data_IF_882418578882
#
_entry.id   IF_882418578882
#
_cell.length_a   1.000
_cell.length_b   1.000
_cell.length_c   1.000
_cell.angle_alpha   90.00
_cell.angle_beta   90.00
_cell.angle_gamma   90.00
#
_symmetry.space_group_name_H-M   'P 1'
#
loop_
_entity.id
_entity.type
_entity.pdbx_description
1 polymer ?
#
# COMPACT_ATOMS: atom_id res chain seq x y z
N UNK A 1 -23.67 10.43 -4.66
CA UNK A 1 -22.42 9.85 -5.29
C UNK A 1 -22.31 8.71 -5.49
N UNK A 2 -21.54 8.08 -6.84
CA UNK A 2 -21.18 6.73 -7.02
C UNK A 2 -21.02 5.92 -6.06
N UNK A 3 -20.82 4.52 -5.41
CA UNK A 3 -20.03 4.15 -4.37
C UNK A 3 -18.87 4.46 -4.79
N UNK A 4 -18.38 3.70 -5.89
CA UNK A 4 -17.04 4.07 -6.79
C UNK A 4 -16.36 5.17 -6.71
N UNK A 5 -16.87 6.37 -6.22
CA UNK A 5 -16.43 7.58 -6.13
C UNK A 5 -15.88 7.83 -4.81
N UNK A 6 -17.20 7.34 -4.01
CA UNK A 6 -16.57 7.19 -2.47
C UNK A 6 -15.71 6.26 -1.76
N UNK A 7 -15.67 5.05 -2.21
CA UNK A 7 -14.32 4.19 -2.05
C UNK A 7 -13.14 4.59 -2.76
N UNK A 8 -12.93 5.37 -4.25
CA UNK A 8 -12.32 6.09 -4.46
C UNK A 8 -11.67 7.22 -3.93
N UNK A 9 -12.05 8.40 -3.29
CA UNK A 9 -12.17 9.39 -2.14
C UNK A 9 -11.30 9.13 -1.15
N UNK A 10 -12.03 7.92 -0.58
CA UNK A 10 -11.49 7.24 0.68
C UNK A 10 -10.45 6.63 0.39
N UNK A 11 -9.72 5.65 -0.74
CA UNK A 11 -8.20 4.88 -0.63
C UNK A 11 -7.56 6.16 -1.01
N UNK A 12 -7.56 7.19 -1.98
CA UNK A 12 -6.80 8.37 -2.02
C UNK A 12 -6.63 9.39 -0.37
N UNK A 13 -7.17 9.42 0.57
CA UNK A 13 -7.06 9.88 1.83
C UNK A 13 -6.92 9.79 3.03
N UNK A 14 -8.00 9.15 3.36
CA UNK A 14 -8.29 8.41 4.41
C UNK A 14 -7.60 7.27 4.90
N UNK A 15 -7.03 6.13 3.64
CA UNK A 15 -6.56 5.41 4.21
C UNK A 15 -4.71 5.69 4.09
N UNK A 16 -4.36 6.21 3.45
CA UNK A 16 -3.16 7.12 3.99
C UNK A 16 -2.69 7.82 5.35
N UNK A 17 -3.96 8.00 5.91
CA UNK A 17 -3.86 8.87 6.61
C UNK A 17 -3.02 8.70 7.95
N UNK A 18 -2.90 9.58 9.28
CA UNK A 18 -2.76 8.49 10.42
C UNK A 18 -1.33 8.85 10.48
N UNK A 19 -0.56 8.78 12.05
CA UNK A 19 0.87 8.89 12.26
C UNK A 19 1.34 7.43 12.30
N UNK A 20 0.69 6.39 12.45
CA UNK A 20 1.18 4.86 12.44
C UNK A 20 1.40 4.72 11.36
N UNK A 21 0.08 4.83 10.30
CA UNK A 21 0.10 4.22 8.92
C UNK A 21 1.21 5.08 8.15
N UNK A 22 1.62 6.50 8.39
CA UNK A 22 2.92 6.99 7.52
C UNK A 22 3.89 6.42 8.23
N UNK A 23 4.21 6.27 9.51
CA UNK A 23 5.64 5.39 9.80
C UNK A 23 5.43 4.03 9.43
N UNK A 24 4.47 3.53 9.37
CA UNK A 24 4.59 1.93 8.58
C UNK A 24 4.97 2.10 7.01
N UNK A 25 4.37 3.27 6.24
CA UNK A 25 4.64 3.31 4.99
C UNK A 25 6.11 3.59 4.65
N UNK A 26 7.04 4.77 5.40
CA UNK A 26 7.80 4.92 5.84
C UNK A 26 9.06 4.08 5.30
N UNK A 27 8.45 2.83 6.38
CA UNK A 27 9.49 1.94 6.81
C UNK A 27 9.31 0.98 5.71
N UNK A 28 7.71 0.61 5.25
CA UNK A 28 7.49 0.03 3.49
C UNK A 28 8.34 0.43 2.77
N UNK A 29 8.75 1.83 2.72
CA UNK A 29 9.51 2.19 1.28
C UNK A 29 10.66 2.08 1.91
N UNK A 30 11.63 2.11 3.02
CA UNK A 30 12.81 1.55 2.91
C UNK A 30 13.19 0.49 2.28
N UNK A 31 12.75 -0.56 2.76
CA UNK A 31 12.81 -1.62 2.63
C UNK A 31 12.85 -2.00 0.94
N UNK A 32 11.25 -1.44 0.38
CA UNK A 32 11.54 -1.30 -0.95
C UNK A 32 12.34 -0.66 -2.01
N UNK A 33 12.48 0.51 -1.69
CA UNK A 33 14.06 0.94 -2.28
C UNK A 33 15.10 0.30 -2.57
N UNK A 34 15.50 -0.26 -0.95
CA UNK A 34 16.88 -0.67 -0.68
C UNK A 34 16.35 -1.97 -1.52
N UNK A 35 15.63 -2.89 -1.56
CA UNK A 35 15.28 -4.47 -1.90
C UNK A 35 15.29 -3.88 -3.46
N UNK A 36 14.75 -3.12 -4.05
CA UNK A 36 14.86 -2.62 -5.63
C UNK A 36 15.82 -1.98 -6.02
N UNK A 37 17.33 -1.48 -5.06
CA UNK A 37 18.29 -1.16 -5.47
C UNK A 37 19.10 -2.35 -4.72
N UNK A 38 19.13 -3.09 -4.00
CA UNK A 38 20.48 -5.12 -4.33
C UNK A 38 19.88 -5.65 -4.75
N UNK A 39 18.58 -5.86 -5.78
CA UNK A 39 17.90 -6.68 -6.57
C UNK A 39 17.32 -7.84 -5.74
N UNK A 40 17.06 -7.69 -4.26
CA UNK A 40 16.43 -8.55 -3.18
C UNK A 40 15.02 -8.75 -3.45
N UNK A 41 14.84 -9.52 -4.10
CA UNK A 41 12.80 -10.08 -4.18
C UNK A 41 12.26 -10.18 -2.71
N UNK A 42 13.10 -10.72 -1.64
CA UNK A 42 12.38 -10.36 -0.41
C UNK A 42 12.08 -9.59 0.42
N UNK A 43 13.12 -8.30 0.08
CA UNK A 43 13.43 -7.23 0.80
C UNK A 43 12.45 -6.32 0.40
N UNK A 44 12.00 -6.19 -1.09
CA UNK A 44 10.86 -5.93 -2.07
C UNK A 44 9.41 -5.94 -1.57
N UNK A 45 9.30 -7.87 -1.42
CA UNK A 45 8.02 -8.21 -0.80
C UNK A 45 7.56 -7.87 0.63
N UNK A 46 9.09 -7.55 1.23
CA UNK A 46 8.66 -7.05 2.69
C UNK A 46 8.20 -6.04 2.97
N UNK A 47 8.71 -4.87 2.16
CA UNK A 47 7.93 -3.32 1.99
C UNK A 47 6.68 -3.80 1.93
N UNK A 48 6.82 -3.88 0.23
CA UNK A 48 5.00 -3.82 -0.14
C UNK A 48 3.93 -4.82 0.51
N UNK A 49 4.08 -6.14 0.91
CA UNK A 49 3.09 -7.03 1.29
C UNK A 49 3.32 -6.78 2.94
N UNK A 50 4.06 -6.99 3.97
CA UNK A 50 4.49 -6.83 5.17
C UNK A 50 3.80 -5.00 5.83
N UNK A 51 4.55 -4.26 5.65
CA UNK A 51 4.59 -3.10 5.99
C UNK A 51 3.77 -2.21 5.91
N UNK A 52 3.58 -2.18 4.06
CA UNK A 52 2.37 -1.77 3.42
C UNK A 52 0.89 -1.69 4.15
N UNK A 53 0.83 -3.07 3.98
CA UNK A 53 -0.59 -3.59 4.21
C UNK A 53 -0.60 -3.90 5.65
N UNK A 54 0.44 -3.89 6.56
CA UNK A 54 -0.19 -3.39 7.57
C UNK A 54 -0.44 -2.11 8.01
N UNK A 55 0.09 -1.27 7.79
CA UNK A 55 -0.07 0.15 7.98
C UNK A 55 -1.96 0.55 7.27
N UNK A 56 -2.28 -0.15 6.38
CA UNK A 56 -3.23 -0.11 5.80
C UNK A 56 -4.16 -0.94 6.63
N UNK A 57 -4.41 -1.85 7.19
CA UNK A 57 -4.70 -2.94 8.45
C UNK A 57 -5.32 -1.65 9.35
N UNK A 58 -4.25 -1.45 9.98
CA UNK A 58 -4.18 -0.28 11.47
C UNK A 58 -4.88 0.35 11.07
N UNK A 59 -5.10 1.51 9.98
CA UNK A 59 -5.83 2.32 9.56
C UNK A 59 -7.50 1.61 9.16
N UNK A 60 -7.84 0.83 8.87
CA UNK A 60 -9.01 0.56 8.40
C UNK A 60 -9.66 -0.20 10.01
N UNK A 61 -9.13 -0.49 10.77
CA UNK A 61 -9.95 -1.57 11.72
C UNK A 61 -9.74 -0.94 12.97
N UNK A 62 -8.66 0.09 12.61
CA UNK A 62 -8.29 0.93 14.35
C UNK A 62 -8.67 2.24 14.39
N UNK A 63 -8.53 3.14 13.31
CA UNK A 63 -8.36 4.69 12.98
C UNK A 63 -10.31 4.60 12.68
N UNK A 64 -10.13 4.32 11.72
CA UNK A 64 -11.61 4.29 10.77
C UNK A 64 -12.68 3.72 11.41
N UNK A 65 -12.82 2.16 12.11
CA UNK A 65 -13.00 1.03 12.99
C UNK A 65 -14.12 0.79 11.58
N UNK A 66 -13.75 0.17 10.55
CA UNK A 66 -14.63 0.06 9.24
C UNK A 66 -14.69 -1.50 9.54
N UNK A 67 -15.96 -1.92 8.74
CA UNK A 67 -16.60 -3.34 8.74
C UNK A 67 -15.35 -3.72 7.43
N UNK A 68 -14.60 -4.93 8.26
CA UNK A 68 -14.24 -6.34 7.19
C UNK A 68 -14.24 -6.05 5.75
N UNK A 69 -15.77 -6.06 5.45
CA UNK A 69 -16.22 -5.76 3.89
C UNK A 69 -15.95 -4.83 3.07
N UNK A 70 -15.19 -3.78 4.17
CA UNK A 70 -14.92 -2.54 3.31
C UNK A 70 -13.54 -2.98 3.18
N UNK A 71 -12.84 -3.83 3.96
CA UNK A 71 -11.41 -3.96 3.37
C UNK A 71 -11.42 -4.71 2.41
N UNK A 72 -12.37 -5.76 2.29
CA UNK A 72 -12.61 -6.89 0.91
C UNK A 72 -12.64 -5.93 -0.46
N UNK A 73 -13.31 -4.57 -0.39
CA UNK A 73 -13.26 -4.06 -1.30
C UNK A 73 -12.19 -3.28 -1.86
N UNK A 74 -11.38 -2.97 -1.18
CA UNK A 74 -10.15 -2.21 -1.07
C UNK A 74 -9.35 -2.94 -2.05
N UNK A 75 -8.85 -4.41 -1.78
CA UNK A 75 -7.89 -5.09 -2.18
C UNK A 75 -7.74 -5.08 -3.79
N UNK A 76 -8.71 -5.21 -4.87
CA UNK A 76 -8.67 -4.49 -5.98
C UNK A 76 -7.92 -3.48 -6.43
N UNK A 77 -7.96 -2.27 -5.71
CA UNK A 77 -7.45 -1.28 -5.77
C UNK A 77 -6.14 -1.15 -5.13
N UNK A 78 -5.82 -1.63 -4.20
CA UNK A 78 -4.71 -1.81 -4.00
C UNK A 78 -3.56 -2.53 -4.79
N UNK A 79 -4.22 -4.10 -5.63
CA UNK A 79 -3.66 -4.73 -6.57
C UNK A 79 -3.76 -4.08 -7.45
N UNK A 80 -4.47 -3.16 -8.07
CA UNK A 80 -4.05 -2.29 -9.26
C UNK A 80 -2.99 -0.97 -9.22
N UNK A 81 -3.14 -0.59 -8.20
CA UNK A 81 -2.11 0.48 -7.73
C UNK A 81 -0.95 0.14 -7.94
N UNK A 82 -0.83 -0.75 -6.87
CA UNK A 82 0.16 -1.67 -6.48
C UNK A 82 1.03 -1.90 -7.32
N UNK A 83 0.36 -3.35 -8.45
CA UNK A 83 1.03 -3.69 -9.46
C UNK A 83 1.27 -2.42 -11.08
N UNK A 84 0.86 -1.03 -11.17
CA UNK A 84 1.22 0.04 -11.97
C UNK A 84 2.92 0.49 -11.37
N UNK A 85 2.43 0.52 -10.25
CA UNK A 85 3.70 1.46 -9.33
C UNK A 85 4.69 0.32 -9.22
N UNK A 86 4.58 -0.95 -9.26
CA UNK A 86 5.80 -1.67 -9.16
C UNK A 86 6.35 -2.16 -10.65
N UNK A 87 5.64 -2.31 -11.80
CA UNK A 87 5.75 -1.85 -13.08
C UNK A 87 7.48 -0.83 -13.51
N UNK A 88 6.41 0.02 -13.15
CA UNK A 88 7.60 1.76 -12.99
C UNK A 88 8.64 1.12 -12.15
N UNK A 89 8.59 0.73 -11.10
CA UNK A 89 10.02 0.88 -10.26
C UNK A 89 10.45 0.15 -10.52
N UNK A 90 10.28 -1.19 -11.12
CA UNK A 90 10.73 -2.47 -11.18
C UNK A 90 11.91 -1.83 -12.47
N UNK A 91 10.89 -1.15 -13.62
CA UNK A 91 11.74 -0.83 -14.85
C UNK A 91 13.12 0.76 -14.41
N UNK A 92 12.60 1.87 -13.70
CA UNK A 92 13.53 3.03 -12.54
C UNK A 92 14.89 2.29 -12.75
N UNK A 93 14.57 0.95 -11.56
CA UNK A 93 15.44 0.34 -11.25
C UNK A 93 16.21 -0.69 -11.81
N UNK A 94 15.94 -0.80 -13.40
CA UNK A 94 16.47 -1.76 -13.84
C UNK A 94 16.69 -3.21 -13.90
N UNK A 95 15.95 -4.04 -13.42
CA UNK A 95 15.30 -5.14 -12.90
C UNK A 95 15.32 -5.77 -14.59
N UNK A 96 14.24 -5.33 -15.72
CA UNK A 96 14.80 -5.76 -17.21
C UNK A 96 14.45 -4.03 -18.30
#
# INVERSE_FOLDING_TARGET
>A
MSKFLEDSKFFWTEYHSGTINVILHLVSFSFLFYGLTVKSVALVLTGLFLFDEMGHAYNYFFVHNRDPEFGLRMIPYQLLYGSLCMAVALKLFRWF
#
